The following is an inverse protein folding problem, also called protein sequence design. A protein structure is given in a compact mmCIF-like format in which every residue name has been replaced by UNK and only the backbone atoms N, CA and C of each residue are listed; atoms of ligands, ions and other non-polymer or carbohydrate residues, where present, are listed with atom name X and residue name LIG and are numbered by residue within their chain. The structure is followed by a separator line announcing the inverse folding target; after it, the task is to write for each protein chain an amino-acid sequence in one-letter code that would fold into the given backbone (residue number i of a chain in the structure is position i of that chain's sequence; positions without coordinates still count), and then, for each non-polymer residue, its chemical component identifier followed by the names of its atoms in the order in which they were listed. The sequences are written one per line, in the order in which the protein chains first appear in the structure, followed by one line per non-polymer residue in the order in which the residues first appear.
data_IF_796230566704
#
_entry.id   IF_796230566704
#
_cell.length_a   1.000
_cell.length_b   1.000
_cell.length_c   1.000
_cell.angle_alpha   90.00
_cell.angle_beta   90.00
_cell.angle_gamma   90.00
#
_symmetry.space_group_name_H-M   'P 1'
#
loop_
_entity.id
_entity.type
_entity.pdbx_description
1 polymer ?
#
# COMPACT_ATOMS: atom_id res chain seq x y z
N UNK A 1 -4.91 -1.65 17.81
CA UNK A 1 -5.95 -1.88 18.06
C UNK A 1 -6.81 -0.25 17.74
N UNK A 2 -7.40 -0.16 16.74
CA UNK A 2 -8.17 1.22 16.36
C UNK A 2 -9.48 0.97 16.84
N UNK A 3 -9.77 2.41 17.41
CA UNK A 3 -10.92 2.65 18.30
C UNK A 3 -12.12 2.15 17.43
N UNK A 4 -13.29 1.30 18.43
CA UNK A 4 -14.28 1.43 18.17
C UNK A 4 -15.09 2.33 17.70
N UNK A 5 -15.81 2.70 16.30
CA UNK A 5 -16.14 3.97 15.79
C UNK A 5 -15.37 4.69 14.75
N UNK A 6 -14.12 4.32 14.99
CA UNK A 6 -13.18 5.35 14.91
C UNK A 6 -13.10 5.20 13.16
N UNK A 7 -13.21 6.42 12.19
CA UNK A 7 -12.81 6.09 10.57
C UNK A 7 -11.08 5.85 9.97
N UNK A 8 -11.10 4.28 9.37
CA UNK A 8 -10.29 3.92 8.74
C UNK A 8 -9.82 4.97 7.79
N UNK A 9 -9.04 5.93 7.43
CA UNK A 9 -8.65 6.58 6.25
C UNK A 9 -7.47 5.54 5.35
N UNK A 10 -7.65 5.28 4.03
CA UNK A 10 -7.39 5.03 3.08
C UNK A 10 -6.57 5.40 2.26
N UNK A 11 -5.58 5.99 2.08
CA UNK A 11 -4.78 7.25 1.25
C UNK A 11 -4.21 5.81 -0.38
N UNK A 12 -4.88 6.29 -1.08
CA UNK A 12 -4.36 5.49 -2.42
C UNK A 12 -4.23 6.66 -3.54
N UNK A 13 -3.30 5.91 -4.82
CA UNK A 13 -3.11 6.97 -6.15
C UNK A 13 -4.32 7.33 -6.99
N UNK A 14 -4.51 7.72 -7.70
CA UNK A 14 -5.60 7.68 -7.63
C UNK A 14 -6.08 6.94 -9.59
N UNK A 15 -5.32 5.53 -9.54
CA UNK A 15 -5.78 4.21 -10.61
C UNK A 15 -6.56 4.00 -10.22
N UNK A 16 -7.44 3.70 -11.57
CA UNK A 16 -8.71 3.36 -11.99
C UNK A 16 -9.04 1.59 -11.42
N UNK A 17 -7.85 1.04 -11.00
CA UNK A 17 -8.11 -0.50 -9.96
C UNK A 17 -8.47 -0.09 -8.69
N UNK A 18 -8.24 1.08 -8.01
CA UNK A 18 -8.61 2.04 -6.56
C UNK A 18 -10.27 2.22 -6.99
N UNK A 19 -10.61 2.86 -7.75
CA UNK A 19 -11.88 3.25 -7.89
C UNK A 19 -13.26 2.34 -8.88
N UNK A 20 -12.95 1.27 -9.09
CA UNK A 20 -13.67 -0.11 -9.67
C UNK A 20 -15.42 -0.52 -9.20
N UNK A 21 -15.80 -0.19 -9.84
CA UNK A 21 -17.50 -0.41 -9.17
C UNK A 21 -17.16 -1.85 -8.31
N UNK A 22 -16.89 -2.81 -8.48
CA UNK A 22 -16.39 -4.09 -7.49
C UNK A 22 -15.76 -3.32 -6.30
N UNK A 23 -14.64 -2.30 -5.86
CA UNK A 23 -14.26 -2.11 -4.87
C UNK A 23 -15.70 -1.27 -4.25
N UNK A 24 -16.00 -0.21 -4.80
CA UNK A 24 -16.67 0.26 -4.09
C UNK A 24 -18.34 -0.16 -3.22
N UNK A 25 -18.64 -1.50 -4.25
CA UNK A 25 -19.71 -2.42 -3.91
C UNK A 25 -19.04 -3.47 -2.69
N UNK A 26 -17.94 -3.59 -2.74
CA UNK A 26 -17.03 -4.82 -1.46
C UNK A 26 -17.26 -3.54 -0.35
N UNK A 27 -16.88 -2.39 -0.31
CA UNK A 27 -16.67 -1.30 0.80
C UNK A 27 -18.32 -0.92 1.11
N UNK A 28 -19.04 -1.14 0.37
CA UNK A 28 -20.95 -1.09 0.50
C UNK A 28 -21.11 -2.08 1.40
N UNK A 29 -20.31 -3.19 1.61
CA UNK A 29 -21.03 -4.40 2.67
C UNK A 29 -20.18 -3.79 3.69
N UNK A 30 -19.14 -3.09 4.02
CA UNK A 30 -18.66 -2.72 5.44
C UNK A 30 -19.57 -1.98 5.96
N UNK A 31 -19.24 -1.81 7.17
CA UNK A 31 -19.66 -1.16 8.75
C UNK A 31 -19.61 0.76 7.76
N UNK A 32 -20.83 1.04 7.51
CA UNK A 32 -20.79 2.52 7.21
C UNK A 32 -20.24 3.35 7.84
N UNK A 33 -19.24 4.04 7.73
CA UNK A 33 -18.48 5.27 7.98
C UNK A 33 -17.08 4.58 8.51
N UNK A 34 -17.05 3.25 8.66
CA UNK A 34 -15.57 2.76 8.64
C UNK A 34 -14.73 3.05 7.81
N UNK A 35 -15.07 3.24 6.39
CA UNK A 35 -14.06 3.35 6.05
C UNK A 35 -13.90 4.40 4.99
N UNK A 36 -12.93 5.66 4.89
CA UNK A 36 -12.90 6.94 3.94
C UNK A 36 -11.53 6.65 2.96
N UNK A 37 -11.83 7.18 1.85
CA UNK A 37 -10.66 7.18 0.98
C UNK A 37 -10.30 8.76 0.46
N UNK A 38 -8.73 8.91 0.44
CA UNK A 38 -8.27 9.91 0.10
C UNK A 38 -7.30 9.55 -1.09
N UNK A 39 -7.36 10.14 -2.19
CA UNK A 39 -6.85 9.93 -3.69
C UNK A 39 -5.46 11.00 -3.63
N UNK A 40 -4.84 10.39 -4.09
CA UNK A 40 -3.43 11.48 -4.31
C UNK A 40 -3.90 11.98 -5.35
N UNK A 41 -3.55 13.51 -5.99
CA UNK A 41 -3.50 14.20 -7.00
C UNK A 41 -2.66 13.40 -7.96
N UNK A 42 -3.20 12.95 -9.55
CA UNK A 42 -2.59 12.48 -10.53
C UNK A 42 -1.28 12.94 -10.48
N UNK A 43 -0.23 13.78 -10.30
CA UNK A 43 0.88 14.11 -10.43
C UNK A 43 1.57 14.47 -8.91
N UNK A 44 0.72 14.23 -7.88
CA UNK A 44 0.83 14.10 -6.04
C UNK A 44 1.84 12.22 -6.20
N UNK A 45 2.63 12.18 -6.49
CA UNK A 45 3.38 10.83 -6.22
C UNK A 45 3.93 10.98 -5.07
N UNK A 46 4.41 12.45 -4.89
CA UNK A 46 5.63 12.11 -3.37
C UNK A 46 4.46 12.50 -2.01
N UNK A 47 3.23 12.53 -2.34
CA UNK A 47 2.50 12.58 -1.33
C UNK A 47 1.88 11.01 -0.74
N UNK A 48 2.36 10.16 -1.78
CA UNK A 48 2.28 8.63 -1.60
C UNK A 48 3.36 7.99 -0.16
N UNK A 49 3.03 7.63 0.83
CA UNK A 49 3.80 6.81 1.30
C UNK A 49 4.59 5.80 0.93
N UNK A 50 3.59 5.49 0.51
CA UNK A 50 3.68 3.78 -0.29
C UNK A 50 5.66 3.77 -1.30
N UNK A 51 5.42 4.80 -2.69
CA UNK A 51 6.15 5.11 -3.21
C UNK A 51 7.44 5.62 -2.54
N UNK A 52 7.56 6.27 -1.63
CA UNK A 52 8.63 6.78 -0.39
C UNK A 52 9.19 5.43 0.06
N UNK A 53 7.94 4.17 0.61
CA UNK A 53 8.72 3.33 0.79
C UNK A 53 9.01 2.39 -0.04
N UNK A 54 8.60 2.04 -1.54
CA UNK A 54 9.28 1.68 -2.76
C UNK A 54 10.86 1.76 -2.53
N UNK A 55 10.44 3.43 -2.94
CA UNK A 55 12.02 3.66 -3.47
C UNK A 55 13.21 3.49 -2.27
N UNK A 56 12.80 3.61 -1.11
CA UNK A 56 13.89 3.15 0.20
C UNK A 56 14.08 1.58 0.04
N UNK A 57 13.47 0.85 0.08
CA UNK A 57 13.42 -0.81 -0.16
C UNK A 57 14.00 -1.21 -1.82
N UNK A 58 13.67 -0.34 -2.96
CA UNK A 58 14.64 -0.28 -3.98
C UNK A 58 16.30 0.01 -4.00
N UNK A 59 16.34 1.02 -2.99
CA UNK A 59 17.76 1.81 -3.16
C UNK A 59 18.64 0.95 -2.08
N UNK A 60 17.90 0.10 -0.75
CA UNK A 60 18.85 0.09 0.20
C UNK A 60 18.76 -1.86 -0.17
N UNK A 61 17.97 -2.19 -0.57
CA UNK A 61 18.04 -3.86 -0.70
C UNK A 61 17.50 -4.39 -1.97
N UNK A 62 17.19 -4.16 -3.44
CA UNK A 62 16.95 -4.78 -4.20
C UNK A 62 17.61 -4.05 -5.32
N UNK A 63 19.05 -3.00 -5.27
CA UNK A 63 19.57 -2.49 -5.76
C UNK A 63 20.53 -3.48 -6.26
N UNK A 64 21.30 -4.38 -6.90
CA UNK A 64 22.44 -4.95 -7.30
C UNK A 64 22.17 -6.69 -6.67
N UNK A 65 20.77 -6.89 -6.00
CA UNK A 65 20.72 -8.37 -5.70
C UNK A 65 19.96 -9.50 -7.04
N UNK A 66 20.78 -10.52 -6.56
CA UNK A 66 20.63 -11.58 -7.81
C UNK A 66 19.87 -12.69 -6.43
N UNK A 67 18.97 -13.27 -6.97
CA UNK A 67 18.08 -14.30 -6.83
C UNK A 67 17.56 -15.21 -7.03
N UNK A 68 17.71 -16.48 -7.20
CA UNK A 68 17.54 -17.71 -7.89
C UNK A 68 16.26 -18.11 -7.99
N UNK A 69 15.18 -18.10 -6.81
CA UNK A 69 14.07 -18.36 -6.51
C UNK A 69 13.06 -17.67 -6.02
N UNK A 70 12.05 -17.36 -6.11
CA UNK A 70 11.02 -16.31 -5.75
C UNK A 70 10.93 -16.22 -4.58
N UNK A 71 10.88 -17.89 -3.77
CA UNK A 71 10.68 -18.22 -2.32
C UNK A 71 12.09 -16.85 -1.29
N UNK A 72 12.78 -17.43 -2.42
CA UNK A 72 14.12 -16.48 -1.51
C UNK A 72 14.13 -15.30 -1.56
N UNK A 73 13.69 -14.55 -2.81
CA UNK A 73 12.89 -12.73 -2.54
C UNK A 73 11.86 -12.77 -1.71
N UNK A 74 10.85 -13.50 -2.06
CA UNK A 74 10.25 -12.99 -0.82
C UNK A 74 10.56 -12.91 0.63
N UNK A 75 11.70 -14.30 1.16
CA UNK A 75 12.50 -14.24 2.45
C UNK A 75 12.73 -13.39 2.58
N UNK A 76 13.76 -12.91 1.49
CA UNK A 76 14.35 -11.23 1.86
C UNK A 76 13.85 -10.06 1.61
N UNK A 77 12.85 -9.85 1.28
CA UNK A 77 11.45 -8.44 1.34
C UNK A 77 11.33 -8.52 2.79
N UNK A 78 10.54 -9.59 3.37
CA UNK A 78 10.12 -9.83 4.77
C UNK A 78 11.40 -9.45 6.14
N UNK A 79 12.32 -10.50 5.38
CA UNK A 79 13.51 -9.76 6.85
C UNK A 79 14.07 -8.23 6.63
N UNK A 80 14.04 -7.42 5.32
CA UNK A 80 14.36 -6.34 5.32
C UNK A 80 12.84 -5.19 6.11
N UNK A 81 11.50 -5.63 5.92
CA UNK A 81 10.70 -5.20 6.52
C UNK A 81 10.67 -5.13 7.96
N UNK A 82 10.81 -6.23 8.68
CA UNK A 82 10.83 -6.20 9.95
C UNK A 82 12.28 -5.49 10.33
N UNK A 83 13.18 -5.17 9.97
CA UNK A 83 13.96 -4.96 10.28
C UNK A 83 14.18 -3.22 10.66
N UNK A 84 13.20 -2.37 9.79
CA UNK A 84 12.40 -1.08 9.61
C UNK A 84 11.57 -0.97 10.61
#
# INVERSE_FOLDING_TARGET
MYPEGGVIWIICNNHSAHKSKEVKNHLATKLEGRFGFVFTPTHGYWLNLIESFFSKVTKQMLKGIRVSIKTELKKRIYLHCERE
#
